data_IF_900105353156
#
_entry.id   IF_900105353156
#
_cell.length_a   1.000
_cell.length_b   1.000
_cell.length_c   1.000
_cell.angle_alpha   90.00
_cell.angle_beta   90.00
_cell.angle_gamma   90.00
#
_symmetry.space_group_name_H-M   'P 1'
#
loop_
_entity.id
_entity.type
_entity.pdbx_description
1 polymer ?
#
# COMPACT_ATOMS: atom_id res chain seq x y z
N UNK A 1 -22.01 -4.51 -7.87
CA UNK A 1 -22.80 -4.13 -8.66
C UNK A 1 -23.74 -3.06 -8.76
N UNK A 2 -23.96 -1.87 -9.12
CA UNK A 2 -24.89 -1.00 -8.91
C UNK A 2 -26.22 -1.88 -10.43
N UNK A 3 -27.30 -1.51 -9.35
CA UNK A 3 -29.08 -1.71 -10.05
C UNK A 3 -28.71 -0.50 -11.39
N UNK A 4 -29.80 -0.89 -12.28
CA UNK A 4 -29.66 -0.06 -13.29
C UNK A 4 -31.23 1.12 -12.78
N UNK A 5 -31.70 0.27 -11.36
CA UNK A 5 -33.00 1.50 -11.16
C UNK A 5 -32.71 2.13 -9.66
N UNK A 6 -32.95 3.09 -9.68
CA UNK A 6 -32.67 3.59 -8.08
C UNK A 6 -34.05 4.24 -7.31
N UNK A 7 -33.85 4.15 -6.22
CA UNK A 7 -34.98 5.02 -5.89
C UNK A 7 -34.38 6.21 -4.49
N UNK A 8 -35.07 7.43 -4.76
CA UNK A 8 -34.90 7.82 -4.21
C UNK A 8 -35.41 7.99 -2.61
N UNK A 9 -34.57 8.17 -1.63
CA UNK A 9 -35.33 8.29 -0.59
C UNK A 9 -34.59 9.54 0.91
N UNK A 10 -35.31 10.29 0.84
CA UNK A 10 -34.93 11.41 1.71
C UNK A 10 -34.78 11.05 2.81
N UNK A 11 -33.44 10.84 3.26
CA UNK A 11 -33.03 10.76 4.74
C UNK A 11 -33.29 12.22 5.68
N UNK A 12 -33.79 12.36 6.65
CA UNK A 12 -34.10 13.71 7.75
C UNK A 12 -32.89 13.40 8.53
N UNK A 13 -31.87 14.31 9.02
CA UNK A 13 -31.14 14.16 9.99
C UNK A 13 -31.99 14.11 11.18
N UNK A 14 -31.85 13.05 12.39
CA UNK A 14 -32.73 12.31 13.32
C UNK A 14 -32.16 13.43 14.77
N UNK A 15 -30.82 14.17 14.42
CA UNK A 15 -29.94 14.12 15.76
C UNK A 15 -29.36 15.22 15.54
N UNK A 16 -29.34 16.06 15.01
CA UNK A 16 -28.50 17.90 14.84
C UNK A 16 -29.17 18.77 13.90
N UNK A 17 -30.18 18.37 12.95
CA UNK A 17 -30.12 19.74 12.49
C UNK A 17 -31.92 19.28 11.80
N UNK A 18 -32.79 19.64 11.78
CA UNK A 18 -34.52 19.85 10.92
C UNK A 18 -34.07 20.03 9.76
N UNK A 19 -33.43 21.43 9.60
CA UNK A 19 -33.48 21.55 8.20
C UNK A 19 -32.84 21.11 7.17
N UNK A 20 -31.78 20.43 7.60
CA UNK A 20 -30.87 19.70 6.77
C UNK A 20 -31.37 17.98 6.02
N UNK A 21 -32.29 18.13 4.68
CA UNK A 21 -32.56 16.91 4.22
C UNK A 21 -31.93 16.65 3.12
N UNK A 22 -31.05 15.49 2.75
CA UNK A 22 -30.42 14.73 1.51
C UNK A 22 -31.22 13.57 1.05
N UNK A 23 -31.45 13.37 -0.09
CA UNK A 23 -31.68 12.60 -0.66
C UNK A 23 -30.69 11.33 -1.18
N UNK A 24 -30.94 9.84 -0.99
CA UNK A 24 -30.27 8.75 -0.29
C UNK A 24 -30.73 8.56 -1.84
N UNK A 25 -29.62 7.79 -2.88
CA UNK A 25 -30.29 7.02 -3.32
C UNK A 25 -29.77 5.92 -3.31
N UNK A 26 -31.07 4.36 -3.20
CA UNK A 26 -30.85 3.45 -3.11
C UNK A 26 -31.10 2.56 -4.08
N UNK A 27 -30.24 1.37 -4.41
CA UNK A 27 -30.96 0.29 -5.06
C UNK A 27 -32.28 -0.22 -5.65
N UNK A 28 -32.87 -0.14 -6.56
CA UNK A 28 -34.34 -0.60 -6.44
C UNK A 28 -33.99 -1.53 -7.76
N UNK A 29 -35.29 -2.50 -7.77
CA UNK A 29 -35.50 -3.36 -8.55
C UNK A 29 -36.30 -3.35 -9.86
N UNK A 30 -35.84 -3.56 -11.06
CA UNK A 30 -36.91 -3.34 -12.47
C UNK A 30 -38.56 -3.83 -12.07
N UNK A 31 -38.25 -4.75 -11.43
CA UNK A 31 -40.01 -4.66 -10.78
C UNK A 31 -40.66 -3.15 -9.68
N UNK A 32 -39.83 -2.77 -9.00
CA UNK A 32 -39.91 -2.09 -7.99
C UNK A 32 -40.68 -0.71 -8.73
N UNK A 33 -39.37 -0.27 -9.82
CA UNK A 33 -39.63 0.66 -10.87
C UNK A 33 -41.23 0.51 -11.39
N UNK A 34 -41.40 -0.38 -12.37
CA UNK A 34 -42.37 -0.92 -13.00
C UNK A 34 -43.91 -0.65 -12.09
N UNK A 35 -44.13 -1.43 -10.75
CA UNK A 35 -45.01 -0.78 -10.12
C UNK A 35 -45.08 0.37 -9.70
N UNK A 36 -44.09 0.91 -9.69
CA UNK A 36 -44.19 2.71 -9.62
C UNK A 36 -45.04 3.47 -10.27
N UNK A 37 -44.41 2.91 -11.50
CA UNK A 37 -45.10 3.82 -12.62
C UNK A 37 -46.09 3.36 -13.34
N UNK A 38 -46.45 2.14 -12.86
CA UNK A 38 -48.11 1.97 -13.09
C UNK A 38 -48.92 2.48 -12.03
N UNK A 39 -48.35 2.52 -10.88
CA UNK A 39 -49.44 3.32 -9.83
C UNK A 39 -49.35 4.77 -10.20
N UNK A 40 -48.55 5.73 -10.25
CA UNK A 40 -48.41 6.61 -11.04
C UNK A 40 -47.74 7.08 -12.06
N UNK A 41 -47.91 7.59 -13.05
CA UNK A 41 -47.32 7.69 -14.05
C UNK A 41 -46.22 9.00 -14.33
N UNK A 42 -46.76 10.12 -12.71
CA UNK A 42 -46.12 11.27 -12.60
C UNK A 42 -44.94 11.14 -11.18
N UNK A 43 -44.36 9.69 -11.00
CA UNK A 43 -43.54 9.68 -9.83
C UNK A 43 -42.39 9.89 -9.87
N UNK A 44 -41.57 10.73 -9.32
CA UNK A 44 -40.12 11.20 -9.24
C UNK A 44 -39.11 10.39 -8.57
N UNK A 45 -40.03 9.20 -7.37
CA UNK A 45 -39.16 8.31 -6.59
C UNK A 45 -38.22 7.21 -7.37
N UNK A 46 -38.82 6.58 -8.19
CA UNK A 46 -38.30 5.56 -8.97
C UNK A 46 -37.39 6.28 -10.25
N UNK A 47 -36.19 6.20 -10.34
CA UNK A 47 -35.09 6.90 -11.20
C UNK A 47 -34.36 5.69 -12.42
N UNK A 48 -34.23 5.98 -13.79
CA UNK A 48 -33.32 4.92 -13.98
C UNK A 48 -31.86 5.55 -13.94
N UNK A 49 -30.84 5.07 -13.56
CA UNK A 49 -29.54 6.01 -13.09
C UNK A 49 -28.91 5.56 -14.57
N UNK A 50 -28.44 6.01 -15.82
CA UNK A 50 -27.80 6.03 -16.85
C UNK A 50 -26.71 6.02 -16.86
N UNK A 51 -25.66 6.64 -15.41
CA UNK A 51 -24.53 6.70 -15.32
C UNK A 51 -23.69 5.28 -14.70
N UNK A 52 -24.87 4.45 -13.56
CA UNK A 52 -25.01 3.35 -13.16
C UNK A 52 -24.61 2.06 -14.19
N UNK A 53 -26.19 1.84 -14.73
CA UNK A 53 -25.73 0.94 -15.88
C UNK A 53 -25.20 0.76 -16.93
N UNK A 54 -24.12 2.41 -17.54
CA UNK A 54 -23.24 2.65 -18.35
C UNK A 54 -22.06 1.58 -17.85
N UNK A 55 -21.75 2.05 -16.24
CA UNK A 55 -20.43 1.88 -15.85
C UNK A 55 -20.55 -0.05 -15.29
N UNK A 56 -21.54 -0.50 -15.01
CA UNK A 56 -21.91 -2.22 -14.92
C UNK A 56 -21.82 -2.41 -16.19
N UNK A 57 -21.82 -2.10 -17.66
CA UNK A 57 -21.57 -2.26 -18.61
C UNK A 57 -20.09 -1.99 -19.40
N UNK A 58 -19.32 -1.22 -19.07
CA UNK A 58 -18.24 -0.81 -18.71
C UNK A 58 -17.33 -1.98 -17.92
N UNK A 59 -17.85 -2.37 -17.05
CA UNK A 59 -17.12 -2.89 -15.88
C UNK A 59 -17.23 -4.47 -16.85
N UNK A 60 -18.25 -4.95 -17.18
CA UNK A 60 -18.72 -5.73 -17.98
C UNK A 60 -17.78 -6.64 -18.87
N UNK A 61 -17.41 -5.36 -19.86
CA UNK A 61 -16.76 -5.39 -21.05
C UNK A 61 -15.30 -5.49 -20.69
N UNK A 62 -14.85 -4.69 -19.66
CA UNK A 62 -13.58 -4.56 -19.28
C UNK A 62 -13.37 -6.04 -18.79
N UNK A 63 -14.10 -7.00 -18.51
CA UNK A 63 -13.87 -8.30 -17.39
C UNK A 63 -13.52 -9.24 -18.46
N UNK A 64 -14.36 -9.15 -19.78
CA UNK A 64 -14.61 -10.09 -21.14
C UNK A 64 -13.34 -9.80 -21.59
N UNK A 65 -12.48 -8.30 -21.85
CA UNK A 65 -11.08 -8.15 -22.60
C UNK A 65 -10.05 -8.55 -21.89
N UNK A 66 -9.97 -8.78 -20.04
CA UNK A 66 -9.24 -8.85 -19.56
C UNK A 66 -9.10 -10.72 -20.09
N UNK A 67 -10.08 -11.43 -19.90
CA UNK A 67 -10.76 -12.72 -20.01
C UNK A 67 -10.39 -12.80 -20.86
N UNK A 68 -10.23 -12.47 -22.71
CA UNK A 68 -9.59 -12.15 -23.36
C UNK A 68 -8.22 -12.64 -23.54
N UNK A 69 -7.19 -12.80 -22.74
CA UNK A 69 -6.27 -13.47 -22.83
C UNK A 69 -5.96 -14.46 -22.94
N UNK A 70 -6.73 -15.36 -22.53
CA UNK A 70 -6.82 -16.68 -22.37
C UNK A 70 -6.78 -17.42 -24.33
N UNK A 71 -7.24 -16.13 -25.35
CA UNK A 71 -7.60 -16.81 -26.15
C UNK A 71 -6.65 -16.37 -27.13
N UNK A 72 -5.69 -15.67 -27.03
CA UNK A 72 -4.50 -15.08 -27.47
C UNK A 72 -3.85 -13.51 -27.19
N UNK A 73 -2.90 -13.28 -27.87
CA UNK A 73 -2.51 -11.67 -27.45
C UNK A 73 -3.46 -11.01 -28.37
N UNK A 74 -4.66 -10.31 -27.74
CA UNK A 74 -5.67 -9.66 -28.93
C UNK A 74 -5.53 -8.33 -27.98
N UNK A 75 -6.06 -7.06 -29.21
CA UNK A 75 -5.60 -5.53 -28.79
C UNK A 75 -6.59 -5.56 -27.69
N UNK A 76 -7.60 -6.12 -27.55
CA UNK A 76 -8.60 -5.91 -26.43
C UNK A 76 -7.68 -6.05 -25.35
N UNK A 77 -7.04 -6.81 -25.16
CA UNK A 77 -6.56 -7.23 -23.84
C UNK A 77 -5.15 -6.29 -23.29
N UNK A 78 -4.82 -5.83 -24.35
CA UNK A 78 -3.38 -4.85 -24.50
C UNK A 78 -4.02 -3.75 -24.16
N UNK A 79 -4.98 -3.15 -24.30
CA UNK A 79 -5.90 -1.80 -23.96
C UNK A 79 -6.51 -2.12 -22.40
N UNK A 80 -6.99 -2.84 -22.05
CA UNK A 80 -7.57 -3.56 -20.51
C UNK A 80 -6.15 -3.48 -19.90
N UNK A 81 -5.00 -3.82 -20.19
CA UNK A 81 -3.82 -4.07 -19.31
C UNK A 81 -3.35 -3.10 -19.27
N UNK A 82 -3.26 -1.82 -20.34
CA UNK A 82 -2.82 -0.60 -20.59
C UNK A 82 -3.42 0.08 -19.41
N UNK A 83 -4.69 0.41 -19.50
CA UNK A 83 -5.55 1.44 -19.09
C UNK A 83 -5.64 1.14 -16.81
N UNK A 84 -5.37 -0.37 -17.12
CA UNK A 84 -5.45 -0.69 -15.67
C UNK A 84 -4.24 -0.10 -15.11
N UNK A 85 -2.56 -0.43 -15.94
CA UNK A 85 -1.78 -0.29 -15.62
C UNK A 85 -1.91 1.29 -15.51
N UNK A 86 -2.28 2.06 -16.20
CA UNK A 86 -2.60 3.75 -16.46
C UNK A 86 -3.21 4.21 -15.19
N UNK A 87 -4.25 3.82 -14.55
CA UNK A 87 -5.02 4.13 -13.67
C UNK A 87 -4.28 4.09 -12.31
N UNK A 88 -4.11 2.38 -12.42
CA UNK A 88 -3.42 2.62 -10.94
C UNK A 88 -2.10 3.05 -10.69
N UNK A 89 -1.00 3.22 -12.17
CA UNK A 89 0.03 4.70 -11.72
C UNK A 89 -0.63 5.94 -11.33
N UNK A 90 -1.63 6.32 -11.67
CA UNK A 90 -2.34 7.54 -11.93
C UNK A 90 -3.33 8.08 -10.11
N UNK A 91 -3.97 6.86 -9.93
CA UNK A 91 -4.50 7.06 -8.27
C UNK A 91 -3.03 6.92 -7.54
N UNK A 92 -1.60 6.26 -7.62
CA UNK A 92 -0.66 6.16 -6.78
C UNK A 92 -0.30 8.05 -6.58
N UNK A 93 -0.27 8.49 -7.79
CA UNK A 93 0.22 9.90 -7.59
C UNK A 93 -0.82 10.67 -7.45
N UNK A 94 -1.94 10.58 -7.75
CA UNK A 94 -2.68 11.51 -6.68
C UNK A 94 -3.16 11.62 -5.48
N UNK A 95 -2.74 10.04 -4.85
CA UNK A 95 -2.98 9.89 -3.76
C UNK A 95 -1.30 10.21 -2.84
N UNK A 96 -0.12 9.88 -3.80
CA UNK A 96 0.66 10.87 -3.54
C UNK A 96 1.18 12.31 -2.72
N UNK A 97 0.27 12.77 -3.93
CA UNK A 97 0.27 14.02 -4.00
C UNK A 97 -0.47 14.63 -3.06
N UNK A 98 -1.71 14.18 -2.64
CA UNK A 98 -2.48 14.97 -1.40
C UNK A 98 -2.07 14.66 -0.35
N UNK A 99 -1.40 13.12 -0.30
CA UNK A 99 -1.25 12.46 1.20
C UNK A 99 0.50 13.05 1.85
N UNK A 100 1.28 13.59 0.44
CA UNK A 100 2.30 13.68 0.76
C UNK A 100 2.93 15.07 0.34
N UNK A 101 2.99 15.56 -1.09
CA UNK A 101 3.56 16.58 -1.43
C UNK A 101 3.01 18.09 -0.64
N UNK A 102 1.22 17.59 -0.62
CA UNK A 102 0.58 18.69 -0.26
C UNK A 102 0.81 18.86 1.52
N UNK A 103 0.74 17.92 2.60
CA UNK A 103 1.07 18.08 3.40
C UNK A 103 2.32 18.33 4.13
N UNK A 104 3.37 17.54 3.85
CA UNK A 104 4.53 17.49 3.92
C UNK A 104 5.82 18.75 3.45
N UNK A 105 5.56 18.80 2.25
CA UNK A 105 6.62 19.87 1.42
C UNK A 105 5.75 21.10 1.47
N UNK A 106 4.36 21.30 0.84
CA UNK A 106 4.08 22.73 0.74
C UNK A 106 3.33 23.12 1.78
N UNK A 107 2.77 22.47 2.97
CA UNK A 107 2.24 22.63 4.33
C UNK A 107 3.55 23.16 5.40
N UNK A 108 4.71 22.81 4.99
CA UNK A 108 5.76 22.85 6.13
C UNK A 108 6.48 24.30 4.85
N UNK A 109 6.70 24.17 3.79
CA UNK A 109 7.07 25.64 3.46
C UNK A 109 6.42 27.12 3.40
N UNK A 110 5.22 26.71 3.10
CA UNK A 110 3.94 27.84 2.43
C UNK A 110 2.71 27.48 3.77
N UNK A 111 2.75 27.27 5.09
CA UNK A 111 1.42 26.86 5.81
C UNK A 111 0.46 27.74 5.66
N UNK A 112 0.55 29.18 5.79
CA UNK A 112 -0.52 30.28 5.30
C UNK A 112 -1.61 29.98 4.11
N UNK A 113 -0.86 29.21 3.07
CA UNK A 113 -1.22 29.32 1.48
C UNK A 113 -2.18 28.07 1.27
N UNK A 114 -1.65 26.93 1.99
CA UNK A 114 -1.99 25.77 2.37
C UNK A 114 -3.54 25.51 3.19
N UNK A 115 -3.37 26.47 4.27
CA UNK A 115 -4.92 26.50 5.23
C UNK A 115 -5.66 27.00 4.23
N UNK A 116 -5.56 28.02 3.73
CA UNK A 116 -6.48 29.06 2.82
C UNK A 116 -7.51 28.12 1.77
N UNK A 117 -6.57 26.88 1.01
CA UNK A 117 -7.47 26.04 0.53
C UNK A 117 -7.49 24.47 0.49
N UNK A 118 -6.96 23.94 1.10
CA UNK A 118 -6.16 22.40 1.28
C UNK A 118 -6.89 21.89 2.65
N UNK A 119 -5.89 22.42 3.42
CA UNK A 119 -5.80 22.19 4.65
C UNK A 119 -5.90 22.99 6.05
N UNK A 120 -7.41 23.58 6.02
CA UNK A 120 -7.41 24.39 7.33
C UNK A 120 -7.45 24.19 8.92
N UNK A 121 -6.63 22.83 8.93
CA UNK A 121 -6.52 22.56 10.60
C UNK A 121 -4.98 22.36 10.69
N UNK A 122 -4.33 23.13 9.66
CA UNK A 122 -2.48 22.73 9.94
C UNK A 122 -2.21 24.03 10.75
N UNK A 123 -1.32 23.29 11.61
CA UNK A 123 -0.56 24.10 12.66
C UNK A 123 0.62 23.68 12.49
N UNK A 124 1.56 24.40 11.81
CA UNK A 124 2.54 24.04 11.32
C UNK A 124 3.26 25.51 10.94
N UNK A 125 4.47 25.50 11.90
CA UNK A 125 5.16 27.18 11.16
C UNK A 125 6.01 26.77 9.79
N UNK A 126 6.69 28.13 9.42
CA UNK A 126 6.75 27.39 8.38
C UNK A 126 8.27 27.85 8.41
N UNK A 127 9.00 26.24 7.46
CA UNK A 127 10.15 25.14 7.72
C UNK A 127 11.03 25.51 6.79
N UNK A 128 12.00 26.08 6.07
CA UNK A 128 12.98 26.84 4.86
C UNK A 128 13.60 25.34 4.59
N UNK A 129 13.92 24.12 5.48
CA UNK A 129 14.56 23.46 5.12
C UNK A 129 14.10 22.30 4.38
N UNK A 130 12.86 22.91 4.01
CA UNK A 130 12.14 22.02 3.24
C UNK A 130 11.89 22.19 1.31
N UNK A 131 12.60 23.36 1.50
CA UNK A 131 13.50 23.85 -0.37
C UNK A 131 14.16 22.75 -0.35
N UNK A 132 14.87 22.41 0.29
CA UNK A 132 16.18 21.40 -0.30
C UNK A 132 15.23 19.60 -1.08
N UNK A 133 14.10 19.53 -0.63
CA UNK A 133 12.76 18.32 -1.31
C UNK A 133 12.54 19.17 -2.40
N UNK A 134 12.58 20.54 -2.38
CA UNK A 134 11.48 20.91 -3.49
C UNK A 134 12.29 21.03 -4.90
N UNK A 135 14.15 21.32 -4.22
CA UNK A 135 14.48 21.26 -5.39
C UNK A 135 15.03 20.30 -6.00
N UNK A 136 14.88 18.93 -5.37
CA UNK A 136 14.98 17.70 -5.13
C UNK A 136 14.11 16.70 -6.06
N UNK A 137 12.69 17.21 -5.96
CA UNK A 137 11.28 17.15 -6.59
C UNK A 137 11.53 17.72 -8.18
N UNK A 138 12.02 19.01 -8.77
CA UNK A 138 11.99 19.81 -9.40
C UNK A 138 13.05 19.33 -10.01
N UNK A 139 14.15 18.73 -9.86
CA UNK A 139 15.17 18.33 -10.19
C UNK A 139 14.61 16.59 -10.67
N UNK A 140 13.44 16.07 -9.95
CA UNK A 140 12.92 14.69 -10.95
C UNK A 140 12.13 14.90 -11.86
N UNK A 141 11.69 15.92 -12.35
CA UNK A 141 10.79 16.54 -13.70
C UNK A 141 11.71 16.61 -14.63
N UNK A 142 12.66 16.45 -14.51
CA UNK A 142 14.08 16.56 -15.85
C UNK A 142 14.08 14.98 -15.98
N UNK A 143 13.65 13.67 -15.19
CA UNK A 143 13.41 12.22 -16.33
C UNK A 143 12.53 12.58 -17.02
N UNK A 144 11.60 13.24 -17.29
CA UNK A 144 11.00 13.49 -18.23
C UNK A 144 11.28 14.03 -19.68
N UNK A 145 12.02 14.63 -19.89
CA UNK A 145 12.89 15.67 -20.87
C UNK A 145 14.17 14.36 -21.40
N UNK A 146 14.49 13.89 -22.52
CA UNK A 146 15.27 12.52 -22.82
C UNK A 146 16.53 12.96 -22.43
N UNK A 147 17.26 14.37 -22.62
CA UNK A 147 18.12 15.01 -22.57
C UNK A 147 18.47 15.33 -21.12
N UNK A 148 17.92 15.13 -20.15
CA UNK A 148 17.90 15.49 -18.62
C UNK A 148 18.75 14.45 -17.49
N UNK A 149 18.43 13.46 -17.86
CA UNK A 149 18.71 12.74 -17.29
C UNK A 149 19.66 12.66 -15.87
N UNK A 150 20.92 13.22 -16.30
CA UNK A 150 21.74 12.93 -15.24
C UNK A 150 21.39 14.32 -14.10
N UNK A 151 20.44 14.88 -13.92
CA UNK A 151 20.03 15.93 -13.10
C UNK A 151 19.09 14.82 -11.91
N UNK A 152 18.42 14.35 -12.97
CA UNK A 152 17.21 13.15 -12.02
C UNK A 152 18.31 12.18 -11.54
N UNK A 153 19.50 11.90 -11.56
CA UNK A 153 20.43 10.79 -10.65
C UNK A 153 20.92 11.27 -9.35
N UNK A 154 20.54 12.46 -9.30
CA UNK A 154 21.00 13.21 -7.98
C UNK A 154 19.83 12.30 -6.20
N UNK A 155 18.11 13.23 -6.98
CA UNK A 155 17.67 12.49 -5.82
C UNK A 155 17.57 11.41 -5.85
N UNK A 156 17.92 10.83 -6.77
CA UNK A 156 17.30 9.12 -7.15
C UNK A 156 18.45 8.58 -5.69
N UNK A 157 19.59 8.88 -6.35
CA UNK A 157 20.97 8.31 -5.33
C UNK A 157 20.44 9.12 -3.63
N UNK A 158 19.51 9.62 -3.73
CA UNK A 158 19.42 10.23 -2.04
C UNK A 158 18.43 9.20 -1.86
N UNK A 159 17.34 9.01 -2.64
CA UNK A 159 16.15 8.18 -2.40
C UNK A 159 16.89 6.84 -2.21
N UNK A 160 17.63 6.28 -2.91
CA UNK A 160 18.00 4.98 -2.81
C UNK A 160 18.73 5.00 -1.35
N UNK A 161 19.79 5.61 -1.20
CA UNK A 161 20.64 5.88 -0.01
C UNK A 161 19.90 5.83 1.26
N UNK A 162 18.46 6.83 1.52
CA UNK A 162 17.79 6.62 2.69
C UNK A 162 17.59 5.38 2.71
N UNK A 163 16.61 4.51 1.81
CA UNK A 163 15.79 3.86 1.34
C UNK A 163 16.77 2.31 2.21
N UNK A 164 18.04 2.32 1.34
CA UNK A 164 19.36 1.40 2.07
C UNK A 164 19.44 1.76 3.17
N UNK A 165 19.89 3.01 3.81
CA UNK A 165 20.07 3.45 5.18
C UNK A 165 18.69 2.99 6.19
N UNK A 166 17.56 2.86 6.17
CA UNK A 166 16.15 2.83 7.02
C UNK A 166 16.71 1.47 6.65
N UNK A 167 16.26 0.56 5.46
CA UNK A 167 16.02 -0.91 5.46
C UNK A 167 17.54 -1.85 6.38
N UNK A 168 18.86 -1.26 6.46
CA UNK A 168 19.96 -1.67 7.16
C UNK A 168 20.07 -1.70 8.10
N UNK A 169 19.51 -0.33 9.18
CA UNK A 169 18.99 -0.06 10.60
C UNK A 169 17.47 -0.79 11.08
N UNK A 170 16.73 -1.15 10.42
CA UNK A 170 15.65 -2.22 10.39
C UNK A 170 16.21 -3.86 10.37
N UNK A 171 16.60 -3.96 9.62
CA UNK A 171 17.48 -5.27 9.83
C UNK A 171 18.12 -5.75 10.77
N UNK A 172 19.08 -4.93 10.96
CA UNK A 172 19.55 -4.97 12.03
C UNK A 172 19.11 -5.25 13.20
N UNK A 173 18.00 -4.00 13.78
CA UNK A 173 17.51 -3.99 15.04
C UNK A 173 16.29 -5.39 15.40
N UNK A 174 15.61 -5.46 14.12
CA UNK A 174 14.29 -6.09 14.00
C UNK A 174 14.81 -7.65 13.76
N UNK A 175 15.99 -8.00 13.17
CA UNK A 175 15.78 -9.27 12.32
C UNK A 175 17.82 -9.59 13.00
N UNK A 176 18.34 -9.17 13.10
CA UNK A 176 19.60 -9.61 13.43
C UNK A 176 19.78 -9.59 15.35
N UNK A 177 19.13 -8.04 15.74
CA UNK A 177 19.67 -8.30 17.17
C UNK A 177 18.06 -9.34 18.12
N UNK A 178 17.17 -9.41 17.16
CA UNK A 178 16.32 -10.55 17.24
C UNK A 178 16.65 -12.20 17.71
N UNK A 179 17.72 -12.29 16.61
CA UNK A 179 18.00 -13.63 16.26
C UNK A 179 18.88 -13.65 17.95
N UNK A 180 19.68 -12.87 17.36
CA UNK A 180 21.26 -12.98 18.99
C UNK A 180 20.40 -13.26 20.44
N UNK A 181 18.87 -12.52 20.08
CA UNK A 181 18.27 -12.59 21.64
C UNK A 181 17.75 -13.51 21.80
N UNK A 182 17.04 -14.54 20.87
CA UNK A 182 16.37 -15.47 20.73
C UNK A 182 17.48 -16.59 20.91
N UNK A 183 18.71 -16.42 20.53
CA UNK A 183 19.90 -17.81 20.79
C UNK A 183 20.39 -17.50 22.18
N UNK A 184 20.17 -16.38 23.11
CA UNK A 184 20.43 -16.12 24.16
C UNK A 184 19.39 -16.82 25.39
N UNK A 185 19.77 -18.35 24.95
CA UNK A 185 18.67 -19.51 26.01
C UNK A 185 19.29 -20.06 26.86
N UNK A 186 19.08 -20.58 27.98
CA UNK A 186 19.82 -21.19 29.26
C UNK A 186 19.82 -22.46 28.59
N UNK A 187 21.44 -23.08 28.36
CA UNK A 187 21.75 -24.91 27.75
C UNK A 187 21.30 -25.59 28.75
N UNK A 188 20.85 -25.12 29.95
CA UNK A 188 19.83 -26.32 31.04
C UNK A 188 18.67 -25.22 31.52
N UNK A 189 17.58 -25.94 31.53
CA UNK A 189 16.15 -25.95 32.13
C UNK A 189 16.08 -26.28 32.95
N UNK A 190 16.16 -25.49 34.28
CA UNK A 190 15.54 -25.62 35.67
C UNK A 190 14.93 -24.47 36.21
N UNK A 191 13.45 -25.26 36.14
CA UNK A 191 12.65 -23.84 36.49
C UNK A 191 12.25 -24.40 38.19
N UNK A 192 11.92 -23.40 38.82
CA UNK A 192 11.64 -23.43 40.09
C UNK A 192 10.78 -24.57 40.10
N UNK A 193 9.32 -24.50 39.44
CA UNK A 193 8.59 -25.11 39.93
C UNK A 193 8.13 -26.45 39.40
N UNK A 194 9.05 -26.99 38.24
CA UNK A 194 8.63 -28.13 37.18
C UNK A 194 10.07 -28.92 37.76
N UNK A 195 11.10 -28.65 37.98
CA UNK A 195 12.52 -29.12 38.27
C UNK A 195 13.57 -28.62 37.14
N UNK A 196 14.53 -30.14 36.67
CA UNK A 196 15.20 -30.10 35.42
C UNK A 196 14.44 -30.63 34.12
N UNK A 197 14.19 -29.59 33.32
CA UNK A 197 13.43 -29.75 32.15
C UNK A 197 14.33 -30.62 31.14
N UNK A 198 14.42 -32.38 31.21
CA UNK A 198 15.47 -32.51 30.18
C UNK A 198 15.19 -31.77 28.11
N UNK A 199 13.53 -31.92 28.31
CA UNK A 199 13.55 -31.78 26.78
C UNK A 199 13.56 -30.44 26.07
N UNK A 200 13.29 -29.43 27.25
CA UNK A 200 13.97 -28.12 27.14
C UNK A 200 14.99 -27.66 26.89
N UNK A 201 16.02 -28.41 26.94
CA UNK A 201 17.26 -28.45 27.43
C UNK A 201 18.01 -29.24 26.27
N UNK A 202 17.66 -30.10 25.61
CA UNK A 202 18.05 -30.53 24.24
C UNK A 202 17.58 -29.90 23.50
N UNK A 203 16.34 -29.59 23.30
CA UNK A 203 16.36 -28.13 22.45
C UNK A 203 16.84 -26.88 22.18
N UNK A 204 17.42 -26.69 23.11
CA UNK A 204 18.27 -25.36 23.17
C UNK A 204 19.72 -25.79 22.75
N UNK A 205 20.38 -27.12 22.97
CA UNK A 205 21.41 -27.24 22.62
C UNK A 205 21.65 -27.50 21.33
N UNK A 206 20.46 -28.26 20.98
CA UNK A 206 20.00 -28.03 19.42
C UNK A 206 19.90 -26.80 19.07
N UNK A 207 19.69 -26.24 18.89
CA UNK A 207 19.21 -24.75 18.39
C UNK A 207 20.43 -24.07 18.40
N UNK A 208 21.71 -24.11 19.76
CA UNK A 208 23.03 -23.40 19.38
C UNK A 208 23.70 -24.12 18.63
N UNK A 209 23.85 -25.88 18.48
CA UNK A 209 24.72 -26.35 17.35
C UNK A 209 24.44 -25.83 16.38
N UNK A 210 22.73 -25.94 15.93
CA UNK A 210 22.55 -25.78 14.37
C UNK A 210 23.22 -24.45 14.42
N UNK A 211 23.07 -23.03 14.97
CA UNK A 211 23.64 -21.38 14.61
C UNK A 211 25.06 -21.82 14.60
N UNK A 212 25.77 -22.31 15.70
CA UNK A 212 27.22 -22.61 15.05
C UNK A 212 27.41 -23.49 13.85
N UNK A 213 27.12 -24.34 13.48
CA UNK A 213 27.02 -25.08 12.15
C UNK A 213 26.42 -23.75 11.00
N UNK A 214 25.64 -23.33 11.08
CA UNK A 214 25.20 -22.40 9.73
C UNK A 214 26.39 -21.24 9.92
N UNK A 215 26.62 -20.61 10.96
CA UNK A 215 27.56 -19.34 11.25
C UNK A 215 28.72 -20.11 9.97
N UNK A 216 29.41 -20.86 11.15
CA UNK A 216 30.38 -21.67 10.33
C UNK A 216 30.67 -22.26 8.71
N UNK A 217 28.93 -22.66 8.26
CA UNK A 217 29.24 -22.61 6.75
C UNK A 217 28.77 -21.72 5.97
N UNK A 218 28.30 -20.47 6.26
CA UNK A 218 28.22 -19.04 5.43
C UNK A 218 28.94 -18.38 5.90
N UNK A 219 30.69 -18.25 6.62
CA UNK A 219 31.70 -17.78 6.91
C UNK A 219 32.76 -18.06 5.67
N UNK A 220 32.33 -17.88 4.80
CA UNK A 220 33.34 -17.71 3.26
C UNK A 220 34.35 -17.08 3.42
N UNK A 221 34.59 -16.83 4.53
CA UNK A 221 36.23 -16.67 4.82
C UNK A 221 37.57 -17.35 5.62
N UNK A 222 36.84 -18.68 5.72
CA UNK A 222 38.01 -19.73 5.71
C UNK A 222 37.75 -20.73 4.65
N UNK A 223 39.15 -20.50 3.82
CA UNK A 223 39.15 -21.72 3.02
C UNK A 223 39.04 -23.04 3.49
N UNK A 224 38.07 -23.71 2.76
CA UNK A 224 37.37 -24.88 3.49
C UNK A 224 38.78 -25.77 2.45
N UNK A 225 39.80 -25.76 3.32
CA UNK A 225 40.60 -26.91 3.25
C UNK A 225 41.34 -27.48 4.90
N UNK A 226 40.67 -28.89 4.64
CA UNK A 226 40.91 -29.55 5.93
C UNK A 226 39.38 -30.01 6.39
N UNK A 227 39.92 -30.52 7.85
CA UNK A 227 39.07 -31.59 8.57
C UNK A 227 37.59 -30.87 8.75
N UNK A 228 37.74 -29.30 8.91
CA UNK A 228 36.72 -28.14 8.69
C UNK A 228 35.05 -28.60 7.56
N UNK A 229 35.56 -28.88 6.83
CA UNK A 229 34.87 -29.35 5.43
C UNK A 229 34.05 -30.65 5.49
N UNK A 230 34.72 -31.66 6.21
CA UNK A 230 33.82 -33.31 7.06
C UNK A 230 32.10 -32.59 8.11
N UNK A 231 32.81 -31.86 8.97
CA UNK A 231 31.62 -31.36 10.05
C UNK A 231 30.46 -30.22 9.43
N UNK A 232 30.78 -30.14 7.98
CA UNK A 232 29.73 -29.19 7.29
C UNK A 232 28.86 -29.65 6.25
N UNK A 233 29.14 -30.97 6.27
CA UNK A 233 28.45 -31.93 5.66
C UNK A 233 27.42 -32.77 6.12
N UNK A 234 26.82 -32.45 7.19
CA UNK A 234 26.22 -33.20 8.51
C UNK A 234 24.84 -32.37 8.51
N UNK A 235 24.73 -31.23 8.58
CA UNK A 235 23.44 -30.30 8.32
C UNK A 235 22.94 -30.69 6.67
#
# INVERSE_FOLDING_TARGET
MGKAYVRAVEVKSLETDPEISWTKYENATQRSYHDAVVKDPSQAVYQFSLSRTLGTWVAALFTLFILSFLYKDNPLYKIAESVVVGVSAAYWMVVAFWTTIVPNLLGKLSPDWIKSWAMPGLNTETEFIYLVPLIMGVMLLWRLAPKGSWISRWPLAFIIGTTAGIRLIGFLHADFLGQIRNTIIPLVVSSPETGFSFWDSVKNIIIIIGVLSAIVYFFFSIEHKGFVGKTAKLG
#
